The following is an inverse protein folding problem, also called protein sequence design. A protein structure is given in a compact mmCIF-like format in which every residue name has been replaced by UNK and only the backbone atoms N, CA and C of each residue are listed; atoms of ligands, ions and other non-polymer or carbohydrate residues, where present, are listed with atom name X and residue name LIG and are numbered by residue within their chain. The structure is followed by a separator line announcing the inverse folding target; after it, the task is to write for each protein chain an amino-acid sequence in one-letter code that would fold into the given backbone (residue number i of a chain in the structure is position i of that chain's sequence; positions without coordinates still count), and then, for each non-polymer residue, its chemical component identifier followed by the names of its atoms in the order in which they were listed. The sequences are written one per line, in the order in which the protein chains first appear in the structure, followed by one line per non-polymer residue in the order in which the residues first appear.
data_IF_304531934760
#
_entry.id   IF_304531934760
#
_cell.length_a   1.000
_cell.length_b   1.000
_cell.length_c   1.000
_cell.angle_alpha   90.00
_cell.angle_beta   90.00
_cell.angle_gamma   90.00
#
_symmetry.space_group_name_H-M   'P 1'
#
loop_
_entity.id
_entity.type
_entity.pdbx_description
1 polymer ?
#
# COMPACT_ATOMS: atom_id res chain seq x y z
N UNK A 1 -1.33 32.35 -7.78
CA UNK A 1 -0.21 32.50 -8.28
C UNK A 1 0.70 31.57 -9.87
N UNK A 2 1.54 32.36 -10.25
CA UNK A 2 0.75 31.83 -11.97
C UNK A 2 2.47 30.80 -12.08
N UNK A 3 2.14 29.55 -12.53
CA UNK A 3 3.39 28.93 -13.30
C UNK A 3 3.48 28.59 -14.71
N UNK A 4 4.70 29.17 -15.34
CA UNK A 4 4.95 28.98 -17.33
C UNK A 4 5.87 28.19 -17.33
N UNK A 5 5.66 26.93 -18.40
CA UNK A 5 7.09 26.58 -18.29
C UNK A 5 7.83 27.81 -19.40
N UNK A 6 8.81 27.62 -19.89
CA UNK A 6 10.05 28.44 -20.47
C UNK A 6 11.24 27.88 -21.01
N UNK A 7 11.75 27.01 -21.78
CA UNK A 7 12.47 25.98 -21.91
C UNK A 7 12.76 24.69 -21.00
N UNK A 8 13.48 24.72 -20.23
CA UNK A 8 13.92 23.69 -19.30
C UNK A 8 13.55 24.31 -17.71
N UNK A 9 12.75 25.01 -17.41
CA UNK A 9 12.63 25.69 -16.75
C UNK A 9 11.01 26.28 -16.39
N UNK A 10 10.51 26.29 -14.86
CA UNK A 10 9.14 26.29 -14.45
C UNK A 10 9.73 28.02 -13.78
N UNK A 11 9.03 29.11 -14.29
CA UNK A 11 8.87 30.44 -13.87
C UNK A 11 7.42 30.65 -13.00
N UNK A 12 7.57 30.84 -11.66
CA UNK A 12 6.60 31.39 -10.65
C UNK A 12 6.54 32.52 -10.51
N UNK A 13 5.58 33.14 -10.72
CA UNK A 13 4.86 34.75 -10.57
C UNK A 13 4.18 34.81 -9.54
N UNK A 14 4.17 35.40 -8.35
CA UNK A 14 3.22 35.22 -7.30
C UNK A 14 3.47 36.60 -6.65
N UNK A 15 1.91 37.79 -5.75
CA UNK A 15 2.40 38.56 -4.95
C UNK A 15 3.26 38.13 -3.39
N UNK A 16 4.04 38.88 -3.33
CA UNK A 16 4.83 38.92 -2.28
C UNK A 16 4.09 37.94 -0.66
N UNK A 17 4.42 36.89 -0.33
CA UNK A 17 3.86 36.11 0.93
C UNK A 17 4.83 35.20 1.23
N UNK A 18 5.14 35.54 2.61
CA UNK A 18 6.46 34.53 3.43
C UNK A 18 6.12 32.97 3.37
N UNK A 19 4.81 32.70 3.54
CA UNK A 19 4.48 31.25 3.30
C UNK A 19 4.70 30.58 2.08
N UNK A 20 4.24 31.60 0.76
CA UNK A 20 4.57 30.59 0.05
C UNK A 20 6.07 30.81 -0.73
N UNK A 21 7.05 31.57 -0.13
CA UNK A 21 8.59 31.84 -0.48
C UNK A 21 8.82 30.92 0.39
N UNK A 22 8.72 30.65 1.62
CA UNK A 22 9.08 29.45 2.72
C UNK A 22 9.22 28.42 1.90
N UNK A 23 8.23 28.06 1.29
CA UNK A 23 7.51 26.82 0.40
C UNK A 23 8.57 26.64 -0.48
N UNK A 24 8.49 27.87 -1.66
CA UNK A 24 9.51 27.68 -2.96
C UNK A 24 10.89 27.08 -2.45
N UNK A 25 11.33 27.88 -1.72
CA UNK A 25 12.74 27.39 -0.90
C UNK A 25 12.83 25.84 -0.80
N UNK A 26 11.75 25.29 -0.62
CA UNK A 26 12.37 23.99 -0.21
C UNK A 26 12.41 23.11 -1.89
N UNK A 27 12.70 24.01 -2.60
CA UNK A 27 12.91 23.15 -4.24
C UNK A 27 14.05 22.86 -4.19
N UNK A 28 14.60 22.04 -4.62
CA UNK A 28 16.31 21.93 -4.79
C UNK A 28 16.35 22.41 -6.16
N UNK A 29 17.51 23.42 -6.35
CA UNK A 29 17.83 23.90 -8.10
C UNK A 29 17.17 24.85 -8.34
N UNK A 30 16.20 25.26 -7.50
CA UNK A 30 15.36 26.98 -7.43
C UNK A 30 16.52 27.90 -7.55
N UNK A 31 16.45 29.24 -8.25
CA UNK A 31 17.01 30.43 -8.37
C UNK A 31 15.53 31.54 -8.09
N UNK A 32 15.85 32.84 -7.49
CA UNK A 32 15.37 34.08 -8.19
C UNK A 32 15.35 35.23 -9.10
N UNK A 33 15.00 35.50 -9.99
CA UNK A 33 15.54 36.82 -10.62
C UNK A 33 14.94 37.84 -10.14
N UNK A 34 15.90 38.47 -9.91
CA UNK A 34 15.26 39.78 -8.95
C UNK A 34 14.64 40.54 -10.16
N UNK A 35 15.27 40.73 -11.41
CA UNK A 35 15.00 41.76 -12.76
C UNK A 35 13.79 41.08 -13.37
N UNK A 36 13.32 40.14 -13.19
CA UNK A 36 11.90 39.90 -13.56
C UNK A 36 11.06 39.38 -13.20
N UNK A 37 11.59 39.35 -11.20
CA UNK A 37 10.43 39.48 -10.00
C UNK A 37 9.82 37.66 -10.08
N UNK A 38 10.76 36.87 -10.39
CA UNK A 38 10.25 35.52 -10.87
C UNK A 38 11.31 34.53 -9.68
N UNK A 39 10.73 33.27 -9.70
CA UNK A 39 10.95 32.01 -8.84
C UNK A 39 11.75 31.27 -10.25
N UNK A 40 12.51 30.89 -10.59
CA UNK A 40 13.07 29.93 -11.77
C UNK A 40 13.26 28.50 -11.34
N UNK A 41 12.18 27.66 -11.58
CA UNK A 41 12.39 25.69 -10.66
C UNK A 41 13.17 25.26 -12.39
N UNK A 42 14.07 24.18 -12.25
CA UNK A 42 14.30 23.63 -13.34
C UNK A 42 13.55 22.17 -13.47
N UNK A 43 13.12 21.78 -14.36
CA UNK A 43 11.99 20.85 -15.17
C UNK A 43 12.61 19.36 -14.22
N UNK A 44 13.49 19.18 -14.19
CA UNK A 44 14.28 18.22 -13.36
C UNK A 44 13.64 18.30 -11.74
N UNK A 45 13.51 19.23 -11.30
CA UNK A 45 12.89 19.47 -9.97
C UNK A 45 10.95 19.32 -9.75
N UNK A 46 10.32 18.90 -11.01
CA UNK A 46 9.28 19.03 -10.83
C UNK A 46 8.25 18.01 -10.41
N UNK A 47 8.71 16.73 -9.52
CA UNK A 47 8.00 16.47 -9.07
C UNK A 47 7.74 17.36 -7.30
N UNK A 48 9.47 18.03 -6.84
CA UNK A 48 9.26 18.85 -5.49
C UNK A 48 8.50 20.16 -6.00
N UNK A 49 8.23 20.58 -7.10
CA UNK A 49 7.60 21.28 -7.49
C UNK A 49 5.87 21.28 -7.56
N UNK A 50 5.83 20.02 -8.02
CA UNK A 50 4.09 19.83 -7.75
C UNK A 50 3.78 19.45 -6.64
N UNK A 51 4.35 18.44 -5.56
CA UNK A 51 4.38 18.54 -3.84
C UNK A 51 4.30 19.72 -3.41
N UNK A 52 4.78 20.97 -3.76
CA UNK A 52 5.08 22.45 -2.97
C UNK A 52 3.65 23.18 -3.43
N UNK A 53 3.46 23.22 -4.90
CA UNK A 53 2.36 23.48 -5.24
C UNK A 53 0.95 23.15 -4.62
N UNK A 54 0.87 21.68 -3.94
CA UNK A 54 -0.28 20.95 -3.76
C UNK A 54 -0.74 21.49 -2.52
N UNK A 55 0.65 22.03 -1.57
CA UNK A 55 0.35 22.82 -0.43
C UNK A 55 0.32 24.03 -0.28
N UNK A 56 0.43 24.61 -1.42
CA UNK A 56 -0.09 25.95 -1.75
C UNK A 56 -1.60 26.52 -2.26
N UNK A 57 -1.62 25.02 -3.34
CA UNK A 57 -3.57 25.55 -3.67
C UNK A 57 -4.65 25.12 -2.24
N UNK A 58 -3.59 24.80 -0.91
CA UNK A 58 -4.72 24.93 0.01
C UNK A 58 -5.17 26.42 0.68
N UNK A 59 -4.52 27.47 0.18
CA UNK A 59 -5.07 28.88 0.07
C UNK A 59 -4.38 29.76 -0.47
N UNK A 60 -4.31 29.32 -2.01
CA UNK A 60 -3.61 30.28 -3.21
C UNK A 60 -4.26 29.27 -4.46
N UNK A 61 -4.67 30.92 -5.24
CA UNK A 61 -5.05 30.02 -6.41
C UNK A 61 -3.79 30.04 -7.03
N UNK A 62 -3.64 28.36 -8.06
CA UNK A 62 -2.27 28.52 -9.01
C UNK A 62 -3.00 28.30 -10.53
N UNK A 63 -2.46 29.42 -11.44
CA UNK A 63 -3.06 29.33 -12.83
C UNK A 63 -1.99 28.63 -13.45
N UNK A 64 -1.86 27.54 -14.18
CA UNK A 64 -0.75 27.26 -15.10
C UNK A 64 -1.08 27.89 -16.42
N UNK A 65 -0.45 28.84 -17.02
CA UNK A 65 0.39 29.46 -18.30
C UNK A 65 0.10 28.68 -19.16
N UNK A 66 0.19 28.59 -20.17
CA UNK A 66 0.27 27.85 -22.06
C UNK A 66 0.06 26.40 -21.50
N UNK A 67 -0.72 26.08 -20.48
CA UNK A 67 -1.55 24.66 -20.94
C UNK A 67 -0.10 23.37 -20.07
N UNK A 68 0.62 24.53 -19.41
CA UNK A 68 1.95 23.44 -18.64
C UNK A 68 0.87 22.80 -17.77
N UNK A 69 -0.37 22.80 -17.10
CA UNK A 69 -0.99 21.78 -16.20
C UNK A 69 -0.89 20.07 -16.63
N UNK A 70 -0.41 19.58 -16.08
CA UNK A 70 -0.62 18.23 -16.34
C UNK A 70 -2.35 17.87 -16.69
N UNK A 71 -2.99 18.14 -17.65
CA UNK A 71 -4.04 17.42 -17.79
C UNK A 71 -3.88 16.41 -17.18
N UNK A 72 -4.50 15.83 -16.02
CA UNK A 72 -4.74 14.65 -15.73
C UNK A 72 -5.31 14.06 -17.27
N UNK A 73 -4.14 13.57 -18.00
CA UNK A 73 -4.54 12.63 -18.90
C UNK A 73 -5.83 11.72 -18.05
N UNK A 74 -7.40 11.86 -18.64
CA UNK A 74 -8.03 10.84 -18.36
C UNK A 74 -7.75 9.85 -18.62
N UNK A 75 -6.39 8.84 -18.18
CA UNK A 75 -5.98 7.77 -18.53
C UNK A 75 -6.84 7.00 -18.05
N UNK A 76 -7.81 6.70 -19.02
CA UNK A 76 -9.03 5.60 -19.06
C UNK A 76 -7.79 4.46 -18.91
N UNK A 77 -8.01 4.60 -17.30
CA UNK A 77 -7.15 2.96 -16.96
C UNK A 77 -8.64 2.46 -17.66
N UNK A 78 -8.42 1.30 -18.53
CA UNK A 78 -9.17 0.62 -18.71
C UNK A 78 -9.30 -0.47 -17.98
N UNK A 79 -10.01 -0.15 -16.65
CA UNK A 79 -9.67 -1.10 -15.16
C UNK A 79 -10.86 -2.09 -16.16
N UNK A 80 -10.41 -3.35 -16.22
CA UNK A 80 -11.10 -4.50 -16.55
C UNK A 80 -12.03 -5.03 -15.65
N UNK A 81 -13.44 -4.73 -16.23
CA UNK A 81 -14.11 -5.83 -15.42
C UNK A 81 -14.01 -6.71 -14.41
N UNK A 82 -13.88 -6.35 -12.66
CA UNK A 82 -13.80 -7.40 -11.54
C UNK A 82 -14.61 -8.77 -12.17
N UNK A 83 -14.34 -9.80 -11.71
CA UNK A 83 -15.17 -10.75 -12.17
C UNK A 83 -16.16 -11.37 -10.86
N UNK A 84 -16.90 -11.87 -11.13
CA UNK A 84 -17.60 -12.15 -10.75
C UNK A 84 -17.48 -14.10 -9.40
N UNK A 85 -17.44 -14.17 -8.51
CA UNK A 85 -17.32 -14.97 -7.85
C UNK A 85 -18.41 -16.14 -8.47
N UNK A 86 -17.54 -16.90 -9.37
CA UNK A 86 -18.41 -18.26 -9.46
C UNK A 86 -18.60 -19.42 -8.72
N UNK A 87 -17.77 -19.52 -7.30
CA UNK A 87 -17.90 -20.58 -6.72
C UNK A 87 -18.59 -19.96 -5.11
N UNK A 88 -19.55 -21.13 -4.74
CA UNK A 88 -20.73 -20.74 -3.59
C UNK A 88 -19.24 -20.44 -1.74
N UNK A 89 -19.33 -19.44 -1.75
CA UNK A 89 -18.45 -19.38 -0.63
C UNK A 89 -19.29 -19.92 1.06
N UNK A 90 -18.48 -20.38 1.72
CA UNK A 90 -18.62 -21.52 3.11
C UNK A 90 -18.32 -20.02 4.34
N UNK A 91 -18.30 -18.87 4.05
CA UNK A 91 -18.31 -18.35 5.17
C UNK A 91 -19.75 -17.56 5.83
N UNK A 92 -19.46 -17.35 7.33
CA UNK A 92 -19.92 -17.36 8.38
C UNK A 92 -21.24 -15.95 8.38
N UNK A 93 -20.40 -15.41 7.19
CA UNK A 93 -21.60 -13.90 6.93
C UNK A 93 -21.30 -14.18 5.16
N UNK A 94 -22.61 -13.28 4.92
CA UNK A 94 -22.73 -12.85 3.82
C UNK A 94 -22.00 -11.52 3.23
N UNK A 95 -20.60 -11.49 2.74
CA UNK A 95 -20.26 -10.01 2.19
C UNK A 95 -20.62 -9.57 0.83
N UNK A 96 -20.25 -8.08 1.03
CA UNK A 96 -21.27 -7.13 -0.03
C UNK A 96 -20.53 -7.71 -1.40
N UNK A 97 -21.33 -7.02 -2.87
CA UNK A 97 -20.77 -7.68 -3.98
C UNK A 97 -19.94 -6.93 -4.15
N UNK A 98 -19.15 -5.75 -3.61
CA UNK A 98 -17.90 -5.66 -4.56
C UNK A 98 -17.18 -6.30 -3.80
N UNK A 99 -17.29 -6.72 -2.68
CA UNK A 99 -16.41 -7.56 -1.81
C UNK A 99 -15.96 -9.22 -2.02
N UNK A 100 -17.97 -9.54 -2.87
CA UNK A 100 -17.13 -11.03 -3.98
C UNK A 100 -16.50 -10.67 -5.06
N UNK A 101 -16.64 -9.65 -5.76
CA UNK A 101 -15.71 -9.20 -7.02
C UNK A 101 -14.13 -9.07 -6.53
N UNK A 102 -13.72 -8.30 -5.26
CA UNK A 102 -12.67 -8.30 -4.46
C UNK A 102 -12.20 -9.78 -4.71
N UNK A 103 -13.12 -10.94 -3.78
CA UNK A 103 -12.79 -12.26 -4.03
C UNK A 103 -12.50 -12.83 -4.81
N UNK A 104 -13.17 -12.92 -5.68
CA UNK A 104 -12.99 -13.32 -6.84
C UNK A 104 -11.56 -12.91 -7.66
N UNK A 105 -11.33 -11.59 -7.79
CA UNK A 105 -10.39 -10.82 -7.92
C UNK A 105 -8.43 -11.54 -7.59
N UNK A 106 -8.67 -11.67 -6.58
CA UNK A 106 -7.68 -12.78 -5.85
C UNK A 106 -7.75 -14.06 -5.92
N UNK A 107 -8.70 -14.85 -6.10
CA UNK A 107 -8.59 -15.92 -6.20
C UNK A 107 -7.83 -16.13 -7.74
N UNK A 108 -7.94 -15.74 -8.69
CA UNK A 108 -7.41 -15.45 -10.18
C UNK A 108 -5.90 -15.59 -9.88
N UNK A 109 -5.47 -14.11 -9.52
CA UNK A 109 -4.52 -13.56 -9.24
C UNK A 109 -3.58 -14.72 -8.57
N UNK A 110 -4.43 -14.87 -7.60
CA UNK A 110 -3.33 -15.67 -6.61
C UNK A 110 -2.14 -15.06 -5.86
N UNK A 111 -1.38 -13.64 -6.34
CA UNK A 111 -0.25 -12.77 -5.81
C UNK A 111 -1.53 -11.52 -5.83
N UNK A 112 -1.72 -10.66 -5.20
CA UNK A 112 -2.04 -9.44 -5.44
C UNK A 112 -2.12 -8.59 -4.11
N UNK A 113 -2.25 -7.29 -4.28
CA UNK A 113 -2.22 -6.06 -3.69
C UNK A 113 -3.87 -5.84 -3.31
N UNK A 114 -4.60 -5.96 -1.94
CA UNK A 114 -5.76 -5.28 -1.70
C UNK A 114 -5.78 -3.84 -1.41
N UNK A 115 -5.79 -3.09 -2.41
CA UNK A 115 -5.51 -1.20 -2.51
C UNK A 115 -6.92 -0.64 -1.94
N UNK A 116 -7.92 -1.10 -1.59
CA UNK A 116 -9.01 -0.77 -0.90
C UNK A 116 -9.00 0.45 -0.18
N UNK A 117 -9.56 0.78 0.30
CA UNK A 117 -10.13 2.30 1.00
C UNK A 117 -10.45 1.23 2.17
N UNK A 118 -9.64 2.22 3.53
CA UNK A 118 -10.23 1.98 5.02
C UNK A 118 -11.37 1.74 5.02
N UNK A 119 -12.11 0.60 5.91
CA UNK A 119 -13.26 0.10 6.16
C UNK A 119 -13.99 -0.70 5.16
N UNK A 120 -13.79 -1.05 3.83
CA UNK A 120 -14.18 -1.87 3.08
C UNK A 120 -13.75 -3.28 3.17
N UNK A 121 -13.30 -3.73 4.12
CA UNK A 121 -13.26 -4.76 4.80
C UNK A 121 -12.67 -5.91 3.67
N UNK A 122 -11.36 -5.39 3.84
CA UNK A 122 -10.07 -6.14 3.49
C UNK A 122 -9.74 -7.02 3.71
N UNK A 123 -9.69 -7.34 5.14
CA UNK A 123 -9.54 -8.85 6.26
C UNK A 123 -10.33 -9.61 5.74
N UNK A 124 -12.09 -9.26 5.93
CA UNK A 124 -12.56 -10.00 4.86
C UNK A 124 -12.34 -10.88 3.77
N UNK A 125 -12.32 -9.66 3.07
CA UNK A 125 -11.92 -10.63 1.44
C UNK A 125 -10.91 -11.22 1.37
N UNK A 126 -9.48 -10.86 2.38
CA UNK A 126 -8.11 -11.63 2.36
C UNK A 126 -8.12 -13.22 2.77
N UNK A 127 -9.40 -13.00 3.81
CA UNK A 127 -9.64 -14.31 4.78
C UNK A 127 -10.57 -15.59 3.66
N UNK A 128 -11.65 -14.38 2.96
CA UNK A 128 -12.10 -15.53 2.26
C UNK A 128 -11.52 -15.33 0.87
N UNK A 129 -10.64 -15.25 0.46
CA UNK A 129 -9.90 -16.17 -0.40
C UNK A 129 -9.11 -16.89 -0.22
N UNK A 130 -8.05 -16.23 1.11
CA UNK A 130 -7.21 -18.22 1.41
C UNK A 130 -8.37 -19.27 1.44
N UNK A 131 -9.27 -18.94 2.21
CA UNK A 131 -10.18 -20.10 2.56
C UNK A 131 -11.10 -20.54 1.46
N UNK A 132 -11.40 -20.33 0.61
CA UNK A 132 -11.66 -20.30 -1.01
C UNK A 132 -10.80 -20.80 -1.71
N UNK A 133 -9.80 -20.46 -1.70
CA UNK A 133 -8.11 -21.15 -2.47
C UNK A 133 -8.42 -22.73 -1.72
N UNK A 134 -8.37 -22.86 -0.36
CA UNK A 134 -7.90 -23.57 0.28
C UNK A 134 -6.20 -23.66 0.94
N UNK A 135 -5.70 -22.53 0.39
CA UNK A 135 -4.94 -21.97 0.77
C UNK A 135 -4.03 -22.31 2.39
N UNK A 136 -3.72 -23.62 2.63
CA UNK A 136 -3.57 -23.68 4.21
C UNK A 136 -2.04 -24.77 4.40
N UNK A 137 -1.28 -24.60 4.83
CA UNK A 137 -1.56 -23.58 6.17
C UNK A 137 -1.15 -22.48 5.77
N UNK A 138 -2.04 -21.30 6.59
CA UNK A 138 -1.57 -20.09 6.21
C UNK A 138 -0.93 -19.25 7.36
N UNK A 139 0.18 -18.34 7.01
CA UNK A 139 0.84 -17.59 7.57
C UNK A 139 0.30 -16.25 7.67
N UNK A 140 -0.44 -15.62 8.82
CA UNK A 140 -0.54 -14.27 8.86
C UNK A 140 0.39 -13.21 9.49
N UNK A 141 1.12 -12.43 9.08
CA UNK A 141 1.74 -11.52 9.61
C UNK A 141 1.99 -9.83 9.35
N UNK A 142 1.87 -9.59 10.84
CA UNK A 142 1.06 -8.51 10.67
C UNK A 142 1.42 -7.65 11.95
N UNK A 143 1.32 -6.56 12.14
CA UNK A 143 1.54 -5.91 13.70
C UNK A 143 1.47 -6.41 15.19
N UNK A 144 2.49 -6.41 16.10
CA UNK A 144 1.74 -7.33 17.36
C UNK A 144 0.22 -6.93 18.00
N UNK A 145 0.40 -5.40 17.91
CA UNK A 145 -1.05 -4.90 18.41
C UNK A 145 -2.55 -5.78 17.38
N UNK A 146 -2.11 -6.27 16.50
CA UNK A 146 -3.48 -6.61 15.56
C UNK A 146 -3.38 -8.23 16.00
N UNK A 147 -2.33 -8.69 15.91
CA UNK A 147 -2.80 -10.81 16.45
C UNK A 147 -4.17 -10.88 16.93
N UNK A 148 -4.77 -10.48 18.17
CA UNK A 148 -5.48 -10.71 18.73
C UNK A 148 -6.62 -10.38 17.49
N UNK A 149 -6.86 -9.26 16.77
CA UNK A 149 -7.87 -8.76 15.94
C UNK A 149 -8.09 -10.14 14.61
N UNK A 150 -6.97 -10.31 13.99
CA UNK A 150 -6.58 -11.07 12.91
C UNK A 150 -7.46 -12.60 13.62
N UNK A 151 -6.96 -13.15 15.02
CA UNK A 151 -7.84 -14.25 15.16
C UNK A 151 -9.62 -14.26 15.28
N UNK A 152 -9.72 -12.88 16.01
CA UNK A 152 -11.08 -13.18 15.91
C UNK A 152 -11.89 -12.79 14.77
N UNK A 153 -10.76 -12.48 13.67
CA UNK A 153 -12.15 -12.05 12.21
C UNK A 153 -11.89 -13.60 11.42
N UNK A 154 -10.94 -14.49 12.19
CA UNK A 154 -10.75 -15.61 11.52
C UNK A 154 -11.93 -16.62 11.99
N UNK A 155 -11.77 -17.07 13.21
CA UNK A 155 -13.21 -17.07 14.27
C UNK A 155 -14.73 -16.37 13.41
N UNK A 156 -14.89 -15.09 13.55
CA UNK A 156 -15.75 -14.53 13.06
C UNK A 156 -16.27 -15.17 11.48
N UNK A 157 -15.27 -14.92 10.87
CA UNK A 157 -15.67 -15.10 9.19
C UNK A 157 -15.47 -16.76 8.89
N UNK A 158 -14.88 -17.35 9.42
CA UNK A 158 -14.81 -19.41 8.92
C UNK A 158 -14.94 -19.89 10.15
N UNK A 159 -14.88 -21.35 9.72
CA UNK A 159 -15.15 -22.55 10.93
C UNK A 159 -13.29 -22.90 11.00
N UNK A 160 -12.37 -21.86 10.49
CA UNK A 160 -11.04 -22.30 10.12
C UNK A 160 -10.19 -21.93 11.68
N UNK A 161 -9.62 -23.08 12.23
CA UNK A 161 -8.74 -22.29 13.68
C UNK A 161 -7.29 -21.62 13.22
N UNK A 162 -7.38 -20.24 14.21
CA UNK A 162 -6.38 -20.12 14.23
C UNK A 162 -5.64 -19.69 15.23
N UNK A 163 -4.55 -20.09 15.68
CA UNK A 163 -3.68 -19.59 16.82
C UNK A 163 -2.50 -18.72 16.46
N UNK A 164 -2.10 -18.08 17.65
CA UNK A 164 -1.16 -16.79 17.31
C UNK A 164 -0.25 -17.71 18.19
N UNK A 165 1.35 -17.39 17.42
CA UNK A 165 2.69 -18.23 17.42
C UNK A 165 3.21 -17.31 18.66
N UNK A 166 4.07 -18.24 19.92
CA UNK A 166 4.25 -17.32 20.85
C UNK A 166 5.83 -18.23 20.83
N UNK A 167 6.70 -18.13 21.43
CA UNK A 167 7.97 -18.35 21.87
C UNK A 167 7.86 -19.69 22.45
N UNK A 168 6.69 -20.20 23.34
CA UNK A 168 6.20 -21.51 23.67
C UNK A 168 5.99 -22.31 22.51
N UNK A 169 5.44 -22.09 21.45
CA UNK A 169 4.58 -22.81 20.28
C UNK A 169 5.32 -22.91 19.38
N UNK A 170 6.12 -21.92 18.97
CA UNK A 170 6.94 -21.37 17.42
C UNK A 170 7.01 -22.58 16.95
N UNK A 171 7.65 -23.47 17.67
CA UNK A 171 8.11 -24.82 16.93
C UNK A 171 7.01 -26.24 16.86
N UNK A 172 6.13 -25.84 17.33
CA UNK A 172 4.51 -27.15 17.23
C UNK A 172 3.92 -26.85 15.92
N UNK A 173 3.98 -25.63 15.64
CA UNK A 173 2.91 -25.29 14.73
C UNK A 173 2.74 -26.45 13.16
N UNK A 174 3.74 -26.92 13.41
CA UNK A 174 3.14 -28.16 12.21
C UNK A 174 2.73 -28.85 12.72
N UNK A 175 2.71 -29.50 13.94
CA UNK A 175 2.11 -30.39 14.66
C UNK A 175 0.27 -30.07 14.76
N UNK A 176 0.12 -29.23 15.59
CA UNK A 176 -1.49 -28.21 15.25
C UNK A 176 -1.69 -28.58 13.73
N UNK A 177 -0.87 -28.22 12.89
CA UNK A 177 -1.82 -28.17 11.29
C UNK A 177 -1.63 -29.81 10.95
N UNK A 178 -1.24 -30.36 11.41
CA UNK A 178 -0.71 -31.94 10.40
C UNK A 178 -2.08 -32.97 11.72
N UNK A 179 -2.37 -32.25 12.46
CA UNK A 179 -3.29 -32.54 13.01
C UNK A 179 -4.72 -32.33 13.21
N UNK A 180 -4.94 -30.96 12.43
CA UNK A 180 -6.00 -30.71 11.69
C UNK A 180 -6.65 -29.50 13.30
N UNK A 181 -5.40 -29.34 13.76
CA UNK A 181 -6.48 -28.33 15.31
C UNK A 181 -6.09 -27.24 14.99
N UNK A 182 -5.76 -26.78 13.93
CA UNK A 182 -5.40 -25.27 13.63
C UNK A 182 -4.90 -25.17 12.11
N UNK A 183 -5.30 -24.49 11.06
CA UNK A 183 -5.16 -23.88 9.98
C UNK A 183 -4.09 -22.64 9.52
N UNK A 184 -4.45 -21.53 10.64
CA UNK A 184 -3.82 -20.42 10.33
C UNK A 184 -3.23 -19.85 11.68
N UNK A 185 -2.09 -19.53 11.37
CA UNK A 185 -1.10 -19.41 12.16
C UNK A 185 -0.56 -17.69 12.06
N UNK A 186 -0.34 -16.98 13.60
CA UNK A 186 -0.31 -15.40 13.38
C UNK A 186 0.97 -15.24 14.18
N UNK A 187 1.40 -14.33 13.35
CA UNK A 187 3.00 -13.81 13.68
C UNK A 187 2.91 -12.14 13.65
N UNK A 188 3.36 -11.52 14.52
CA UNK A 188 4.34 -10.49 14.53
C UNK A 188 5.66 -10.34 13.58
N UNK A 189 5.86 -9.18 12.71
CA UNK A 189 7.27 -9.22 11.77
C UNK A 189 8.40 -9.52 12.49
N UNK A 190 8.41 -8.70 14.01
CA UNK A 190 10.13 -8.86 14.30
C UNK A 190 9.85 -10.81 15.56
N UNK A 191 8.66 -11.16 15.36
CA UNK A 191 8.99 -12.54 15.60
C UNK A 191 9.43 -13.46 14.43
N UNK A 192 8.91 -12.92 13.11
CA UNK A 192 9.10 -13.78 11.72
C UNK A 192 10.50 -14.62 11.21
N UNK A 193 11.09 -13.56 11.63
CA UNK A 193 12.48 -14.23 11.53
C UNK A 193 13.41 -14.89 13.23
N UNK A 194 12.81 -14.85 13.78
CA UNK A 194 12.91 -15.54 15.40
C UNK A 194 12.06 -17.14 15.10
N UNK A 195 11.38 -17.20 14.31
CA UNK A 195 10.29 -18.34 14.13
C UNK A 195 10.40 -19.01 12.87
N UNK A 196 10.54 -18.74 11.68
CA UNK A 196 11.00 -19.28 10.64
C UNK A 196 11.96 -19.46 9.77
N UNK A 197 13.66 -18.27 10.31
CA UNK A 197 14.70 -17.99 9.54
C UNK A 197 15.21 -19.26 10.54
N UNK A 198 15.63 -20.07 9.93
CA UNK A 198 16.61 -20.83 10.53
C UNK A 198 18.18 -20.85 10.46
N UNK A 199 18.25 -20.26 8.94
CA UNK A 199 20.02 -19.96 8.49
C UNK A 199 19.57 -18.84 7.27
N UNK A 200 20.85 -18.05 7.95
CA UNK A 200 21.05 -16.82 6.60
C UNK A 200 22.16 -16.76 6.72
N UNK A 201 23.03 -17.09 5.43
CA UNK A 201 24.72 -17.29 4.95
C UNK A 201 24.73 -15.62 4.85
N UNK A 202 25.71 -14.69 5.37
CA UNK A 202 26.20 -13.53 4.92
C UNK A 202 26.93 -13.98 3.64
N UNK A 203 26.38 -13.40 2.14
CA UNK A 203 27.33 -12.74 1.09
C UNK A 203 27.93 -11.98 1.28
N UNK A 204 28.96 -11.58 0.61
CA UNK A 204 29.64 -10.20 0.91
C UNK A 204 28.98 -9.13 0.14
N UNK A 205 28.44 -8.31 0.66
CA UNK A 205 27.49 -7.27 0.41
C UNK A 205 25.86 -8.19 0.66
N UNK A 206 24.43 -6.86 1.23
CA UNK A 206 23.32 -7.37 2.04
C UNK A 206 22.33 -8.39 0.08
N UNK A 207 22.96 -9.07 0.42
CA UNK A 207 22.02 -10.08 -0.07
C UNK A 207 21.49 -11.24 0.33
N UNK A 208 20.05 -11.21 0.75
CA UNK A 208 19.26 -12.43 1.23
C UNK A 208 19.43 -13.68 -0.03
N UNK A 209 20.48 -14.47 0.30
CA UNK A 209 20.57 -15.45 -0.87
C UNK A 209 20.40 -16.71 0.70
N UNK A 210 19.44 -17.70 0.16
CA UNK A 210 19.54 -18.69 1.01
C UNK A 210 18.34 -18.69 1.99
N UNK A 211 17.27 -18.05 1.80
CA UNK A 211 16.10 -18.05 3.58
C UNK A 211 15.67 -19.59 3.45
N UNK A 212 16.16 -20.36 4.12
CA UNK A 212 15.16 -21.30 4.27
C UNK A 212 14.33 -21.37 5.54
N UNK A 213 13.02 -21.46 5.49
CA UNK A 213 12.04 -21.24 6.01
C UNK A 213 11.58 -22.76 6.70
#
# INVERSE_FOLDING_TARGET
MNIELKGDNFELSFKYKTSIIDRVRQIPGRRFDGTKKVWIVPTRSRVELERVIYQIQQFENINWVNGTEKKEEDIAYDIPELPDLTVPHNLKIQPYPYQLKGIARGLELKRFMNCDEPGLGKTLQSIATINLADAFPCLVICPSSLKINWLREWEKFTDKKAMILTDKVRDTWTFFFQTGMHQVFIVNYESLKKYFVQRIKKAEGWTLRDVEF
#
